data_IF_053837838742
#
_entry.id   IF_053837838742
#
_cell.length_a   1.000
_cell.length_b   1.000
_cell.length_c   1.000
_cell.angle_alpha   90.00
_cell.angle_beta   90.00
_cell.angle_gamma   90.00
#
_symmetry.space_group_name_H-M   'P 1'
#
loop_
_entity.id
_entity.type
_entity.pdbx_description
1 polymer ?
#
# COMPACT_ATOMS: atom_id res chain seq x y z
N UNK A 1 22.17 -4.55 37.77
CA UNK A 1 21.49 -6.21 37.68
C UNK A 1 20.43 -6.57 37.84
N UNK A 2 19.14 -6.42 38.65
CA UNK A 2 18.23 -6.85 38.46
C UNK A 2 16.96 -5.50 37.51
N UNK A 3 17.15 -4.51 37.80
CA UNK A 3 16.64 -3.43 36.67
C UNK A 3 17.03 -3.58 35.46
N UNK A 4 18.30 -3.34 35.05
CA UNK A 4 18.79 -3.58 33.53
C UNK A 4 17.89 -4.92 32.90
N UNK A 5 18.03 -6.30 33.96
CA UNK A 5 17.61 -7.41 33.18
C UNK A 5 15.60 -7.25 32.93
N UNK A 6 15.54 -6.83 33.72
CA UNK A 6 14.13 -6.30 33.35
C UNK A 6 13.56 -5.56 32.62
N UNK A 7 14.58 -4.07 32.27
CA UNK A 7 14.47 -3.03 31.10
C UNK A 7 14.71 -4.04 29.98
N UNK A 8 16.10 -4.63 29.91
CA UNK A 8 16.16 -5.42 28.57
C UNK A 8 14.84 -6.39 27.94
N UNK A 9 14.27 -6.96 28.78
CA UNK A 9 12.93 -8.17 28.94
C UNK A 9 11.84 -7.26 28.29
N UNK A 10 11.77 -6.12 28.91
CA UNK A 10 10.33 -5.14 28.51
C UNK A 10 10.53 -4.61 26.94
N UNK A 11 12.19 -4.18 26.49
CA UNK A 11 12.44 -3.42 25.24
C UNK A 11 12.48 -4.87 24.26
N UNK A 12 13.10 -5.86 24.36
CA UNK A 12 12.27 -7.32 23.74
C UNK A 12 11.00 -8.00 23.19
N UNK A 13 10.20 -7.51 24.53
CA UNK A 13 8.80 -8.05 23.97
C UNK A 13 8.07 -6.74 23.70
N UNK A 14 8.87 -5.33 23.72
CA UNK A 14 8.09 -4.69 22.57
C UNK A 14 8.42 -4.75 21.13
N UNK A 15 9.68 -4.74 20.88
CA UNK A 15 9.92 -5.47 19.55
C UNK A 15 9.54 -6.36 18.89
N UNK A 16 9.01 -7.60 19.61
CA UNK A 16 8.36 -8.83 18.99
C UNK A 16 7.19 -8.23 19.12
N UNK A 17 6.21 -7.28 19.34
CA UNK A 17 4.81 -6.99 19.38
C UNK A 17 5.25 -6.53 18.03
N UNK A 18 5.71 -5.36 17.88
CA UNK A 18 5.81 -4.67 16.27
C UNK A 18 6.03 -5.62 15.19
N UNK A 19 6.87 -6.55 15.51
CA UNK A 19 7.64 -7.74 14.22
C UNK A 19 6.26 -8.21 14.09
N UNK A 20 5.57 -8.78 15.16
CA UNK A 20 3.69 -9.33 14.66
C UNK A 20 2.89 -8.56 14.56
N UNK A 21 3.23 -7.16 14.41
CA UNK A 21 2.41 -6.52 13.71
C UNK A 21 2.50 -6.16 12.47
N UNK A 22 4.10 -6.50 11.74
CA UNK A 22 4.10 -6.19 10.85
C UNK A 22 4.21 -7.50 9.92
N UNK A 23 4.42 -8.91 10.54
CA UNK A 23 3.88 -9.71 9.89
C UNK A 23 2.59 -10.22 9.36
N UNK A 24 1.40 -9.48 10.51
CA UNK A 24 0.04 -9.61 10.42
C UNK A 24 -0.27 -8.84 9.31
N UNK A 25 0.47 -7.77 9.62
CA UNK A 25 -0.37 -6.36 8.14
C UNK A 25 0.25 -7.21 6.81
N UNK A 26 1.43 -8.14 6.75
CA UNK A 26 1.70 -8.83 5.46
C UNK A 26 0.90 -9.24 5.25
N UNK A 27 0.93 -10.53 5.95
CA UNK A 27 0.30 -11.67 5.73
C UNK A 27 -1.83 -11.10 5.52
N UNK A 28 -1.95 -10.07 5.93
CA UNK A 28 -3.40 -9.75 5.85
C UNK A 28 -3.11 -8.92 4.03
N UNK A 29 -2.39 -8.31 3.83
CA UNK A 29 -2.08 -7.98 2.19
C UNK A 29 -2.11 -9.01 1.30
N UNK A 30 -1.51 -10.33 1.54
CA UNK A 30 -0.88 -11.25 0.84
C UNK A 30 -2.32 -11.95 0.19
N UNK A 31 -3.44 -12.38 1.85
CA UNK A 31 -4.47 -12.48 1.32
C UNK A 31 -5.32 -11.98 0.88
N UNK A 32 -5.50 -10.55 0.11
CA UNK A 32 -6.42 -9.77 -0.62
C UNK A 32 -6.17 -9.85 -2.09
N UNK A 33 -7.80 -10.16 -2.56
CA UNK A 33 -7.35 -10.33 -4.02
C UNK A 33 -7.11 -9.36 -4.80
N UNK A 34 -5.86 -9.30 -5.02
CA UNK A 34 -5.55 -8.15 -5.58
C UNK A 34 -5.80 -7.86 -7.35
N UNK A 35 -6.22 -9.17 -7.88
CA UNK A 35 -5.97 -9.13 -9.19
C UNK A 35 -7.95 -8.17 -9.74
N UNK A 36 -7.54 -6.91 -9.85
CA UNK A 36 -8.95 -6.84 -10.61
C UNK A 36 -9.28 -7.32 -11.85
N UNK A 37 -10.22 -8.38 -12.08
CA UNK A 37 -10.92 -9.30 -13.23
C UNK A 37 -11.89 -8.65 -13.82
N UNK A 38 -12.31 -7.46 -13.23
CA UNK A 38 -13.35 -6.99 -13.87
C UNK A 38 -13.08 -5.38 -13.61
N UNK A 39 -13.82 -4.60 -14.59
CA UNK A 39 -13.69 -3.04 -14.63
C UNK A 39 -15.14 -2.61 -13.70
N UNK A 40 -14.38 -1.48 -12.73
CA UNK A 40 -15.48 -1.06 -11.59
C UNK A 40 -14.71 0.19 -11.87
N UNK A 41 -15.85 1.15 -12.38
CA UNK A 41 -16.02 2.50 -12.35
C UNK A 41 -15.52 3.49 -10.99
N UNK A 42 -16.49 2.93 -10.06
CA UNK A 42 -15.76 3.39 -8.78
C UNK A 42 -14.19 2.91 -8.19
N UNK A 43 -13.63 2.15 -8.42
CA UNK A 43 -12.12 1.80 -8.32
C UNK A 43 -11.28 2.64 -9.45
N UNK A 44 -11.85 2.79 -10.45
CA UNK A 44 -10.81 3.58 -11.63
C UNK A 44 -10.89 4.94 -10.84
N UNK A 45 -12.02 5.52 -10.58
CA UNK A 45 -12.11 6.81 -9.95
C UNK A 45 -11.41 7.02 -9.10
N UNK A 46 -11.22 6.22 -8.12
CA UNK A 46 -10.32 6.35 -6.34
C UNK A 46 -9.25 6.27 -7.12
N UNK A 47 -8.75 5.92 -8.55
CA UNK A 47 -7.17 5.30 -8.27
C UNK A 47 -6.39 6.18 -8.87
N UNK A 48 -7.00 6.85 -9.93
CA UNK A 48 -6.74 8.29 -10.53
C UNK A 48 -6.62 9.56 -9.57
N UNK A 49 -5.27 10.15 -9.80
CA UNK A 49 -4.78 10.96 -9.12
C UNK A 49 -5.34 12.50 -9.97
N UNK A 50 -5.15 12.37 -11.22
CA UNK A 50 -5.33 13.13 -12.50
C UNK A 50 -5.41 12.86 -13.68
N UNK A 51 -6.40 13.56 -14.48
CA UNK A 51 -6.27 13.36 -15.93
C UNK A 51 -5.56 14.62 -16.77
N UNK A 52 -4.45 14.72 -17.52
CA UNK A 52 -3.92 15.54 -18.13
C UNK A 52 -4.66 15.12 -20.00
N UNK A 53 -5.11 16.37 -20.35
CA UNK A 53 -6.30 16.29 -21.75
C UNK A 53 -4.86 17.19 -22.62
N UNK A 54 -4.22 16.83 -23.33
CA UNK A 54 -3.35 17.21 -24.73
C UNK A 54 -4.60 17.18 -25.60
N UNK A 55 -4.07 18.19 -27.07
CA UNK A 55 -4.39 17.76 -28.81
C UNK A 55 -4.81 16.60 -28.87
N UNK A 56 -3.64 15.48 -28.94
CA UNK A 56 -4.41 14.37 -29.77
C UNK A 56 -3.63 13.03 -28.93
N UNK A 57 -3.73 13.30 -27.24
CA UNK A 57 -2.69 12.77 -26.67
C UNK A 57 -4.02 12.89 -25.25
N UNK A 58 -3.82 11.59 -24.05
CA UNK A 58 -4.43 12.37 -22.86
C UNK A 58 -3.44 11.14 -21.93
N UNK A 59 -2.96 11.89 -20.61
CA UNK A 59 -2.02 11.21 -19.63
C UNK A 59 -2.86 11.13 -18.08
N UNK A 60 -3.32 9.45 -17.65
CA UNK A 60 -3.56 9.41 -16.67
C UNK A 60 -2.48 9.47 -15.70
N UNK A 61 -2.23 9.95 -14.56
CA UNK A 61 -2.14 9.52 -13.26
C UNK A 61 -2.50 8.81 -12.59
N UNK A 62 -2.14 7.78 -12.40
CA UNK A 62 -2.22 6.75 -11.03
C UNK A 62 -1.70 7.47 -9.29
N UNK A 63 -2.14 7.11 -8.18
CA UNK A 63 -1.86 7.69 -7.03
C UNK A 63 -0.94 6.50 -6.93
N UNK A 64 -0.74 5.24 -7.48
CA UNK A 64 0.81 4.43 -7.30
C UNK A 64 1.90 5.15 -7.79
N UNK A 65 1.71 6.32 -8.79
CA UNK A 65 2.72 6.58 -9.03
C UNK A 65 2.67 6.11 -10.93
N UNK A 66 1.77 5.53 -11.43
CA UNK A 66 1.68 4.54 -12.39
C UNK A 66 1.45 5.53 -13.35
N UNK A 67 2.03 6.42 -14.91
CA UNK A 67 1.67 6.90 -15.75
C UNK A 67 1.06 6.31 -16.73
N UNK A 68 -0.04 6.76 -17.81
CA UNK A 68 -0.40 5.88 -18.69
C UNK A 68 -0.43 7.01 -19.92
N UNK A 69 -0.37 6.54 -21.11
CA UNK A 69 -0.09 7.97 -22.21
C UNK A 69 -0.86 7.04 -22.86
N UNK A 70 -2.39 7.63 -23.46
CA UNK A 70 -3.04 7.32 -24.68
C UNK A 70 -3.02 8.07 -25.45
N UNK A 71 -2.62 7.91 -26.97
CA UNK A 71 -3.07 8.22 -28.68
C UNK A 71 -4.75 7.91 -28.69
N UNK A 72 -4.94 8.82 -29.26
CA UNK A 72 -6.32 8.89 -29.66
C UNK A 72 -6.47 8.04 -31.13
#
# INVERSE_FOLDING_TARGET
MREEKQKVQVDSACKDEIKNRIVEMSTFLKEQHTSITEYDEALVRRLIEKVTIHEDTFTVEFKSGLTVHIEE
#
